data_IF_964385139809
#
_entry.id   IF_964385139809
#
_cell.length_a   1.000
_cell.length_b   1.000
_cell.length_c   1.000
_cell.angle_alpha   90.00
_cell.angle_beta   90.00
_cell.angle_gamma   90.00
#
_symmetry.space_group_name_H-M   'P 1'
#
loop_
_entity.id
_entity.type
_entity.pdbx_description
1 polymer ?
#
# COMPACT_ATOMS: atom_id res chain seq x y z
N UNK A 1 20.57 2.58 17.20
CA UNK A 1 19.23 2.80 17.60
C UNK A 1 18.69 2.60 16.54
N UNK A 2 17.41 1.64 16.56
CA UNK A 2 16.60 1.16 15.22
C UNK A 2 15.26 2.03 15.43
N UNK A 3 14.82 2.53 14.51
CA UNK A 3 13.44 3.51 14.52
C UNK A 3 12.50 2.53 13.55
N UNK A 4 11.15 2.31 14.54
CA UNK A 4 10.54 1.39 14.22
C UNK A 4 8.97 2.21 13.70
N UNK A 5 8.51 2.58 12.15
CA UNK A 5 7.27 3.05 11.65
C UNK A 5 6.24 2.22 12.22
N UNK A 6 5.58 2.72 13.30
CA UNK A 6 3.87 1.81 12.88
C UNK A 6 2.74 2.73 12.37
N UNK A 7 2.76 2.67 11.01
CA UNK A 7 1.43 3.30 10.17
C UNK A 7 0.18 2.67 9.59
N UNK A 8 -1.16 3.44 9.55
CA UNK A 8 -2.38 2.93 9.45
C UNK A 8 -3.02 3.79 8.20
N UNK A 9 -4.14 2.87 8.29
CA UNK A 9 -4.90 3.81 7.10
C UNK A 9 -5.44 5.01 8.05
N UNK A 10 -6.16 6.11 7.27
CA UNK A 10 -6.95 7.26 8.04
C UNK A 10 -8.01 7.53 7.41
N UNK A 11 -9.16 7.60 8.31
CA UNK A 11 -10.31 7.30 8.28
C UNK A 11 -11.18 8.79 8.29
N UNK A 12 -10.81 9.82 7.42
CA UNK A 12 -11.04 11.04 7.10
C UNK A 12 -12.36 10.88 6.66
N UNK A 13 -13.59 12.09 7.38
CA UNK A 13 -14.84 12.53 6.87
C UNK A 13 -15.21 12.52 5.34
N UNK A 14 -15.89 12.58 4.76
CA UNK A 14 -16.05 12.70 3.41
C UNK A 14 -15.23 12.55 2.26
N UNK A 15 -14.36 11.27 3.10
CA UNK A 15 -13.29 10.91 1.34
C UNK A 15 -13.76 10.04 0.58
N UNK A 16 -13.38 10.25 -0.75
CA UNK A 16 -13.75 9.71 -1.49
C UNK A 16 -13.73 8.11 -1.74
N UNK A 17 -13.15 7.43 -0.87
CA UNK A 17 -13.15 6.14 -0.37
C UNK A 17 -14.54 5.50 0.63
N UNK A 18 -15.26 6.82 0.86
CA UNK A 18 -16.26 6.54 1.55
C UNK A 18 -17.61 5.44 1.31
N UNK A 19 -17.26 5.44 -0.25
CA UNK A 19 -18.16 4.02 -0.81
C UNK A 19 -17.96 3.05 -0.93
N UNK A 20 -16.37 2.91 -0.83
CA UNK A 20 -15.69 1.42 -0.78
C UNK A 20 -15.72 0.75 0.69
N UNK A 21 -15.58 1.74 1.42
CA UNK A 21 -16.40 1.73 2.64
C UNK A 21 -17.11 0.80 2.75
N UNK A 22 -18.09 1.99 2.66
CA UNK A 22 -19.71 1.31 2.73
C UNK A 22 -19.77 -0.35 2.09
N UNK A 23 -19.62 -0.08 1.07
CA UNK A 23 -19.65 -1.42 0.36
C UNK A 23 -18.64 -2.62 1.50
N UNK A 24 -17.63 -2.05 1.20
CA UNK A 24 -17.09 -3.14 2.56
C UNK A 24 -18.06 -3.65 3.77
N UNK A 25 -18.68 -2.73 4.38
CA UNK A 25 -19.43 -3.15 5.55
C UNK A 25 -20.53 -3.90 5.25
N UNK A 26 -20.96 -3.58 3.98
CA UNK A 26 -22.30 -4.54 3.39
C UNK A 26 -23.98 -4.43 4.21
N UNK A 27 -24.62 -5.07 3.66
CA UNK A 27 -25.56 -4.78 4.41
C UNK A 27 -26.12 -5.36 6.21
N UNK A 28 -25.18 -6.33 6.30
CA UNK A 28 -24.89 -6.29 7.47
C UNK A 28 -23.85 -5.63 8.63
N UNK A 29 -24.45 -4.30 8.45
CA UNK A 29 -23.99 -3.35 9.40
C UNK A 29 -22.85 -3.85 10.50
N UNK A 30 -21.58 -4.37 10.99
CA UNK A 30 -21.61 -4.84 11.91
C UNK A 30 -21.64 -4.49 13.42
N UNK A 31 -22.11 -4.63 14.31
CA UNK A 31 -22.52 -3.96 15.46
C UNK A 31 -21.31 -2.91 15.80
N UNK A 32 -21.28 -1.54 16.23
CA UNK A 32 -20.16 -1.14 16.88
C UNK A 32 -20.13 -1.44 17.58
N UNK A 33 -18.64 -1.95 18.44
CA UNK A 33 -18.13 -2.53 19.48
C UNK A 33 -17.54 -1.12 20.36
N UNK A 34 -17.49 -1.49 21.50
CA UNK A 34 -16.20 -0.77 22.56
C UNK A 34 -15.26 -1.61 23.01
N UNK A 35 -13.86 -1.02 22.13
CA UNK A 35 -13.15 -1.47 22.38
C UNK A 35 -12.16 -1.08 23.48
N UNK A 36 -11.79 -2.36 24.41
CA UNK A 36 -11.26 -1.60 25.58
C UNK A 36 -9.74 -2.67 25.71
N UNK A 37 -8.67 -2.57 26.47
CA UNK A 37 -7.57 -3.05 26.72
C UNK A 37 -8.26 -4.30 27.63
N UNK A 38 -9.17 -4.06 28.05
CA UNK A 38 -9.87 -5.24 29.31
C UNK A 38 -10.94 -6.46 28.96
N UNK A 39 -11.11 -6.15 27.41
CA UNK A 39 -12.19 -6.78 26.93
C UNK A 39 -11.45 -7.94 25.79
N UNK A 40 -12.14 -9.22 25.99
CA UNK A 40 -11.71 -10.01 24.31
C UNK A 40 -11.55 -8.85 23.02
N UNK A 41 -10.52 -9.13 22.25
CA UNK A 41 -10.74 -8.52 20.89
C UNK A 41 -11.96 -8.83 20.27
N UNK A 42 -12.73 -8.64 19.22
CA UNK A 42 -14.06 -9.58 18.99
C UNK A 42 -13.19 -10.23 17.34
N UNK A 43 -13.90 -10.62 16.81
CA UNK A 43 -13.34 -11.53 15.23
C UNK A 43 -12.59 -10.23 14.65
N UNK A 44 -11.62 -10.19 14.02
CA UNK A 44 -10.41 -9.76 13.22
C UNK A 44 -11.41 -8.91 12.22
N UNK A 45 -12.28 -9.92 10.99
CA UNK A 45 -13.20 -9.59 10.23
C UNK A 45 -14.85 -8.76 10.86
N UNK A 46 -15.23 -8.73 11.84
CA UNK A 46 -15.81 -7.80 12.63
C UNK A 46 -15.58 -7.06 12.70
N UNK A 47 -14.51 -6.55 13.49
CA UNK A 47 -13.36 -4.89 13.58
C UNK A 47 -12.74 -4.45 12.19
N UNK A 48 -12.58 -5.11 11.51
CA UNK A 48 -11.96 -4.28 10.40
C UNK A 48 -13.09 -4.24 8.99
N UNK A 49 -14.27 -4.85 9.62
CA UNK A 49 -14.90 -4.38 8.54
C UNK A 49 -15.79 -2.94 8.76
N UNK A 50 -16.00 -2.85 10.07
CA UNK A 50 -16.23 -1.49 10.05
C UNK A 50 -15.70 0.24 10.57
N UNK A 51 -15.80 0.97 9.65
CA UNK A 51 -14.85 2.29 10.30
C UNK A 51 -14.78 3.03 11.60
N UNK A 52 -15.88 2.84 11.95
CA UNK A 52 -15.80 3.13 13.97
C UNK A 52 -14.71 2.44 14.61
N UNK A 53 -15.33 0.91 14.41
CA UNK A 53 -14.39 -0.37 15.29
C UNK A 53 -12.40 -0.20 14.47
N UNK A 54 -12.45 0.45 13.20
CA UNK A 54 -11.06 0.45 12.96
C UNK A 54 -10.12 1.38 13.58
N UNK A 55 -11.55 3.06 13.53
CA UNK A 55 -10.63 4.26 14.23
C UNK A 55 -10.29 3.75 15.32
N UNK A 56 -11.43 3.62 16.41
CA UNK A 56 -11.43 3.03 18.21
C UNK A 56 -10.11 2.19 18.12
N UNK A 57 -9.93 1.06 16.95
CA UNK A 57 -8.54 0.15 17.78
C UNK A 57 -7.48 0.87 17.32
N UNK A 58 -7.17 1.57 16.09
CA UNK A 58 -5.99 2.63 15.48
C UNK A 58 -5.31 3.50 17.22
N UNK A 59 -6.80 3.90 17.89
CA UNK A 59 -6.13 4.96 18.90
C UNK A 59 -6.16 4.03 20.39
N UNK A 60 -6.95 2.91 20.06
CA UNK A 60 -6.24 2.06 21.05
C UNK A 60 -4.96 1.92 21.49
N UNK A 61 -4.70 0.90 19.88
CA UNK A 61 -3.29 0.58 19.67
C UNK A 61 -1.88 1.98 20.35
N UNK A 62 -2.26 2.91 19.99
CA UNK A 62 -1.72 4.44 19.72
C UNK A 62 -1.58 4.21 21.26
N UNK A 63 -2.31 5.06 21.53
CA UNK A 63 -2.49 5.08 23.31
C UNK A 63 -1.70 3.93 23.92
N UNK A 64 -2.12 2.76 24.04
CA UNK A 64 -1.41 1.88 24.64
C UNK A 64 0.33 1.73 24.63
N UNK A 65 0.81 2.45 23.35
CA UNK A 65 2.18 2.38 23.42
C UNK A 65 2.51 3.80 23.98
N UNK A 66 2.15 4.81 23.84
CA UNK A 66 1.99 6.17 24.59
C UNK A 66 2.58 5.97 26.01
N UNK A 67 1.65 4.64 26.98
CA UNK A 67 1.35 4.69 28.07
C UNK A 67 2.32 3.56 28.76
N UNK A 68 2.69 2.74 27.79
CA UNK A 68 3.46 1.57 28.52
C UNK A 68 4.95 1.70 27.63
N UNK A 69 5.31 2.55 26.63
CA UNK A 69 6.79 2.45 26.21
C UNK A 69 7.90 3.29 26.66
N UNK A 70 7.83 2.78 28.41
CA UNK A 70 9.32 3.48 29.28
C UNK A 70 10.53 3.44 28.46
N UNK A 71 10.88 2.27 28.34
CA UNK A 71 12.25 1.78 28.37
C UNK A 71 12.65 1.09 26.83
N UNK A 72 12.79 1.96 26.28
CA UNK A 72 12.95 1.60 24.59
C UNK A 72 14.33 2.41 23.48
N UNK A 73 15.35 1.09 23.73
CA UNK A 73 16.46 2.01 23.32
C UNK A 73 16.34 2.23 21.57
N UNK A 74 15.17 2.01 21.43
CA UNK A 74 14.56 2.49 19.36
C UNK A 74 13.60 3.15 19.69
N UNK A 75 13.22 4.09 18.49
CA UNK A 75 12.45 5.23 18.02
C UNK A 75 10.65 4.37 17.60
N UNK A 76 9.77 4.46 18.30
CA UNK A 76 8.25 4.29 17.70
C UNK A 76 7.98 5.17 17.15
N UNK A 77 7.89 5.77 15.93
CA UNK A 77 6.70 6.57 15.40
C UNK A 77 5.51 6.11 14.73
N UNK A 78 4.51 6.66 15.47
CA UNK A 78 3.22 6.40 14.42
C UNK A 78 1.94 7.27 14.79
N UNK A 79 0.79 7.21 14.25
CA UNK A 79 -0.06 8.47 14.08
C UNK A 79 -1.25 7.49 13.91
N UNK A 80 -2.59 8.30 14.68
CA UNK A 80 -3.62 8.48 14.37
C UNK A 80 -4.01 9.50 12.96
N UNK A 81 -3.17 10.13 13.56
CA UNK A 81 -3.42 11.72 12.49
C UNK A 81 -2.21 12.22 11.23
N UNK A 82 -2.80 13.17 10.51
CA UNK A 82 -1.87 13.38 9.43
C UNK A 82 -0.13 13.62 10.07
N UNK A 83 -0.24 13.98 11.11
CA UNK A 83 1.19 14.24 11.83
C UNK A 83 1.59 13.32 13.11
N UNK A 84 2.39 12.68 12.94
CA UNK A 84 3.02 11.39 13.56
C UNK A 84 3.46 12.22 15.19
N UNK A 85 3.63 11.00 15.89
CA UNK A 85 4.32 10.79 17.19
C UNK A 85 5.05 10.22 17.31
N UNK A 86 6.52 10.42 18.05
CA UNK A 86 7.67 9.67 18.15
C UNK A 86 7.35 9.23 19.63
N UNK A 87 8.06 8.10 20.34
CA UNK A 87 7.87 7.77 21.44
C UNK A 87 9.08 7.04 21.34
N UNK A 88 10.01 7.51 22.83
CA UNK A 88 11.35 7.06 23.15
C UNK A 88 11.29 7.41 24.41
N UNK A 89 12.28 6.20 25.34
CA UNK A 89 12.77 6.66 26.99
C UNK A 89 11.69 7.89 27.34
N UNK A 90 9.92 6.84 27.23
CA UNK A 90 9.20 8.01 28.06
C UNK A 90 8.57 8.81 27.40
N UNK A 91 9.47 9.47 26.49
CA UNK A 91 9.08 11.02 26.08
C UNK A 91 8.45 10.70 24.45
N UNK A 92 7.08 11.31 24.51
CA UNK A 92 6.33 11.55 23.05
C UNK A 92 7.01 12.98 22.67
N UNK A 93 6.85 13.08 21.35
CA UNK A 93 7.33 14.38 20.70
C UNK A 93 6.68 13.92 19.40
N UNK A 94 5.76 15.25 18.55
CA UNK A 94 5.40 15.66 17.56
C UNK A 94 6.76 15.38 16.23
N UNK A 95 6.45 14.94 15.44
CA UNK A 95 7.06 14.66 13.87
C UNK A 95 6.36 15.08 13.12
N UNK A 96 6.38 16.75 13.30
CA UNK A 96 5.40 18.09 12.23
C UNK A 96 6.31 17.87 10.53
N UNK A 97 7.76 16.76 10.50
CA UNK A 97 8.52 17.13 9.39
C UNK A 97 8.26 15.45 8.74
N UNK A 98 7.06 14.81 9.43
CA UNK A 98 6.65 13.51 8.83
C UNK A 98 5.24 13.72 8.64
N UNK A 99 4.37 14.97 8.61
CA UNK A 99 3.32 15.06 8.39
C UNK A 99 2.84 14.81 6.96
N UNK A 100 1.91 13.83 6.66
CA UNK A 100 1.47 13.52 5.48
C UNK A 100 -0.10 13.25 5.24
N UNK A 101 -0.98 14.01 4.68
CA UNK A 101 -2.67 13.77 4.70
C UNK A 101 -2.90 12.60 3.57
N UNK A 102 -2.21 11.71 2.92
CA UNK A 102 -2.50 10.27 2.68
C UNK A 102 -3.66 9.52 3.21
N UNK A 103 -4.32 9.06 2.60
CA UNK A 103 -5.66 7.88 4.02
C UNK A 103 -4.69 6.60 3.79
N UNK A 104 -4.30 6.18 3.07
CA UNK A 104 -3.85 4.77 2.53
C UNK A 104 -2.61 4.70 3.19
N UNK A 105 -2.26 3.42 3.98
CA UNK A 105 -0.83 3.22 4.83
C UNK A 105 0.11 2.86 3.67
N UNK A 106 -0.19 2.18 2.58
CA UNK A 106 0.75 2.25 1.38
C UNK A 106 1.22 2.82 1.36
N UNK A 107 0.97 4.31 1.28
CA UNK A 107 1.10 5.26 0.36
C UNK A 107 2.02 5.87 1.20
N UNK A 108 1.38 6.20 2.34
CA UNK A 108 2.08 6.85 3.58
C UNK A 108 3.72 5.88 3.87
N UNK A 109 4.01 4.11 3.85
CA UNK A 109 4.96 4.12 4.06
C UNK A 109 5.96 3.87 3.12
N UNK A 110 5.40 4.17 1.74
CA UNK A 110 6.47 4.32 0.92
C UNK A 110 6.74 5.71 0.85
N UNK A 111 5.93 6.95 1.33
CA UNK A 111 6.54 8.52 1.60
C UNK A 111 7.56 8.49 2.68
N UNK A 112 7.43 7.51 3.75
CA UNK A 112 7.90 7.37 4.86
C UNK A 112 9.82 6.68 4.20
N UNK A 113 9.50 5.60 3.71
CA UNK A 113 10.75 5.31 3.42
C UNK A 113 11.42 6.06 2.66
N UNK A 114 10.99 6.88 1.79
CA UNK A 114 11.65 7.59 0.67
C UNK A 114 12.51 8.52 1.38
N UNK A 115 11.56 9.53 2.74
CA UNK A 115 12.06 10.62 2.92
C UNK A 115 13.01 10.10 4.11
N UNK A 116 13.32 8.79 4.77
CA UNK A 116 14.12 8.25 5.73
C UNK A 116 15.58 7.93 4.68
N UNK A 117 15.47 7.48 3.41
CA UNK A 117 16.20 7.06 2.73
C UNK A 117 17.24 8.36 2.24
N UNK A 118 16.45 9.52 1.72
CA UNK A 118 16.71 11.10 1.54
C UNK A 118 17.84 11.43 2.54
N UNK A 119 17.58 10.86 3.89
CA UNK A 119 18.13 11.58 5.38
C UNK A 119 19.33 10.50 5.60
N UNK A 120 19.52 9.73 5.01
CA UNK A 120 20.54 8.61 4.78
C UNK A 120 20.31 7.41 5.63
N UNK A 121 19.17 6.89 5.47
CA UNK A 121 19.05 5.43 6.01
C UNK A 121 19.39 4.59 5.16
N UNK A 122 19.90 3.29 5.58
CA UNK A 122 21.11 2.38 5.11
C UNK A 122 19.98 1.51 4.67
N UNK A 123 19.60 1.22 5.64
CA UNK A 123 18.72 -0.29 5.40
C UNK A 123 17.34 -0.16 6.06
N UNK A 124 16.33 -0.15 5.32
CA UNK A 124 14.66 -0.42 5.38
C UNK A 124 14.25 -1.51 4.93
N UNK A 125 13.21 -2.00 6.12
CA UNK A 125 12.33 -3.22 6.55
C UNK A 125 11.24 -2.95 6.51
N UNK A 126 10.30 -3.21 5.34
CA UNK A 126 8.56 -2.76 5.14
C UNK A 126 8.32 -4.17 5.54
N UNK A 127 7.24 -4.17 7.06
CA UNK A 127 6.70 -5.44 7.06
C UNK A 127 5.30 -5.07 6.60
N UNK A 128 5.09 -6.02 5.26
CA UNK A 128 3.92 -6.45 4.13
C UNK A 128 3.60 -7.35 3.52
N UNK A 129 2.53 -7.77 3.21
CA UNK A 129 2.26 -8.91 2.30
C UNK A 129 1.36 -8.23 1.08
N UNK A 130 1.09 -6.92 0.97
CA UNK A 130 0.39 -6.19 0.33
C UNK A 130 1.08 -6.00 -0.71
N UNK A 131 0.16 -6.37 -2.10
CA UNK A 131 1.03 -6.01 -3.57
C UNK A 131 0.48 -4.62 -4.34
N UNK A 132 -0.08 -3.82 -3.56
CA UNK A 132 -0.09 -2.43 -3.37
C UNK A 132 0.97 -1.81 -2.92
N UNK A 133 1.72 -2.30 -1.93
CA UNK A 133 3.14 -1.84 -1.05
C UNK A 133 4.36 -2.05 -2.12
N UNK A 134 4.04 -3.04 -2.52
CA UNK A 134 4.82 -4.07 -3.55
C UNK A 134 5.25 -3.36 -4.44
N UNK A 135 4.10 -2.82 -5.25
CA UNK A 135 4.50 -2.04 -6.22
C UNK A 135 4.76 -0.76 -6.12
N UNK A 136 4.09 0.21 -5.50
CA UNK A 136 4.86 1.30 -4.93
C UNK A 136 6.50 1.51 -4.50
N UNK A 137 6.56 0.44 -4.32
CA UNK A 137 8.24 0.11 -3.26
C UNK A 137 9.42 0.35 -4.72
N UNK A 138 9.03 -0.86 -5.63
CA UNK A 138 9.42 -0.91 -7.07
C UNK A 138 9.59 0.27 -8.20
N UNK A 139 8.41 0.89 -7.70
CA UNK A 139 8.06 2.44 -8.65
C UNK A 139 9.13 3.43 -7.92
N UNK A 140 9.15 3.39 -6.82
CA UNK A 140 9.41 4.58 -5.92
C UNK A 140 11.07 4.76 -5.90
N UNK A 141 11.35 3.10 -5.34
CA UNK A 141 13.19 2.53 -5.78
C UNK A 141 13.52 3.52 -6.90
N UNK A 142 13.42 3.28 -8.12
CA UNK A 142 13.71 3.41 -9.06
C UNK A 142 13.42 5.12 -9.45
N UNK A 143 12.28 5.45 -9.36
CA UNK A 143 12.44 6.74 -9.56
C UNK A 143 13.10 7.87 -9.08
N UNK A 144 13.31 7.54 -7.42
CA UNK A 144 13.58 8.51 -6.33
C UNK A 144 15.04 7.95 -7.08
N UNK A 145 16.03 7.53 -7.50
CA UNK A 145 16.83 6.74 -7.41
C UNK A 145 17.54 6.74 -6.36
N UNK A 146 16.91 5.93 -5.39
CA UNK A 146 17.23 5.14 -3.80
C UNK A 146 18.47 3.96 -4.34
N UNK A 147 19.32 4.12 -3.22
CA UNK A 147 20.71 3.63 -3.18
C UNK A 147 20.77 2.61 -1.75
N UNK A 148 20.09 3.26 -0.86
CA UNK A 148 19.80 2.19 0.59
C UNK A 148 20.12 0.69 0.31
N UNK A 149 19.68 0.15 0.85
CA UNK A 149 19.01 -0.88 1.26
C UNK A 149 17.52 -1.63 1.87
N UNK A 150 16.54 -2.04 0.58
CA UNK A 150 15.32 -2.10 0.87
C UNK A 150 14.98 -3.88 1.39
N UNK A 151 13.90 -4.00 1.80
CA UNK A 151 13.38 -5.31 2.16
C UNK A 151 11.86 -5.40 2.31
N UNK A 152 11.14 -6.35 1.96
CA UNK A 152 10.37 -6.26 2.03
C UNK A 152 9.49 -7.90 3.13
N UNK A 153 9.30 -7.86 4.04
CA UNK A 153 9.31 -9.01 4.46
C UNK A 153 7.59 -9.24 4.91
N UNK A 154 6.85 -10.32 4.74
CA UNK A 154 5.74 -10.92 5.04
C UNK A 154 5.79 -10.53 6.84
N UNK A 155 4.55 -10.45 7.32
CA UNK A 155 4.00 -10.26 8.70
C UNK A 155 3.85 -11.91 9.15
N UNK A 156 4.04 -12.94 7.76
CA UNK A 156 3.53 -13.96 8.58
C UNK A 156 4.80 -14.79 8.37
N UNK A 157 5.14 -15.14 10.09
CA UNK A 157 6.84 -15.92 10.11
C UNK A 157 6.44 -16.82 9.53
N UNK A 158 8.08 -17.24 8.68
CA UNK A 158 8.42 -18.40 7.27
C UNK A 158 7.85 -17.81 6.30
N UNK A 159 7.47 -16.83 5.94
CA UNK A 159 7.51 -16.78 4.49
C UNK A 159 8.54 -15.72 4.16
N UNK A 160 8.56 -15.69 2.89
CA UNK A 160 9.84 -15.28 2.19
C UNK A 160 9.93 -13.96 2.39
N UNK A 161 11.14 -13.28 2.33
CA UNK A 161 11.39 -11.66 2.55
C UNK A 161 12.33 -11.66 0.95
N UNK A 162 11.67 -10.41 0.20
CA UNK A 162 11.93 -9.55 -0.59
C UNK A 162 12.78 -8.28 -1.06
N UNK A 163 14.17 -8.94 -1.52
CA UNK A 163 15.01 -7.56 -1.96
C UNK A 163 14.33 -6.79 -2.52
N UNK A 164 14.10 -5.50 -2.12
CA UNK A 164 13.70 -4.84 -3.41
C UNK A 164 14.19 -4.31 -4.44
N UNK A 165 15.73 -3.57 -3.72
CA UNK A 165 16.83 -3.16 -4.25
C UNK A 165 17.53 -4.25 -5.57
N UNK A 166 17.27 -5.08 -5.40
CA UNK A 166 17.80 -6.36 -6.41
C UNK A 166 16.47 -6.46 -7.56
N UNK A 167 15.12 -6.89 -7.16
CA UNK A 167 14.34 -6.20 -7.76
C UNK A 167 13.78 -5.15 -8.17
N UNK A 168 14.03 -3.95 -7.78
CA UNK A 168 14.24 -2.65 -8.41
C UNK A 168 15.22 -2.71 -10.05
N UNK A 169 16.21 -3.15 -9.54
CA UNK A 169 17.51 -2.69 -10.23
C UNK A 169 17.09 -3.57 -12.03
N UNK A 170 16.75 -5.30 -11.25
CA UNK A 170 16.41 -6.01 -12.21
C UNK A 170 15.18 -5.75 -13.11
N UNK A 171 14.27 -4.97 -12.79
CA UNK A 171 12.84 -4.56 -13.51
C UNK A 171 13.04 -3.48 -13.84
N UNK A 172 14.33 -2.59 -13.38
CA UNK A 172 14.18 -1.16 -13.69
C UNK A 172 13.76 -0.40 -15.06
N UNK A 173 13.62 -1.36 -16.07
CA UNK A 173 13.32 -0.81 -18.18
C UNK A 173 11.73 -1.54 -18.14
N UNK A 174 11.06 -1.97 -16.62
CA UNK A 174 9.73 -1.87 -16.36
C UNK A 174 8.71 -1.20 -15.55
N UNK A 175 9.69 -0.93 -14.34
CA UNK A 175 9.25 -0.12 -13.01
C UNK A 175 8.75 1.13 -12.99
N UNK A 176 8.62 1.83 -13.96
CA UNK A 176 7.99 3.28 -14.35
C UNK A 176 6.64 2.75 -14.93
N UNK A 177 6.45 1.72 -15.36
CA UNK A 177 4.85 1.52 -15.64
C UNK A 177 4.21 0.48 -14.85
N UNK A 178 4.72 0.11 -13.98
CA UNK A 178 4.29 -0.91 -12.72
C UNK A 178 2.87 -0.46 -12.29
N UNK A 179 2.91 0.64 -11.68
CA UNK A 179 1.63 1.63 -11.12
C UNK A 179 0.29 1.38 -11.91
N UNK A 180 0.47 1.71 -13.63
CA UNK A 180 -0.31 2.06 -14.63
C UNK A 180 -0.90 0.22 -15.41
N UNK A 181 0.15 -0.53 -15.02
CA UNK A 181 0.06 -1.78 -15.27
C UNK A 181 -1.13 -3.13 -14.31
N UNK A 182 -0.54 -2.11 -13.00
CA UNK A 182 -1.52 -2.73 -11.59
C UNK A 182 -2.97 -2.28 -10.92
N UNK A 183 -3.21 -0.87 -11.88
CA UNK A 183 -4.83 -0.16 -11.61
C UNK A 183 -5.17 -1.38 -12.96
N UNK A 184 -4.66 -1.50 -14.31
CA UNK A 184 -5.30 -1.76 -15.46
C UNK A 184 -5.70 -3.34 -15.24
N UNK A 185 -5.12 -3.90 -14.89
CA UNK A 185 -5.17 -5.40 -13.93
C UNK A 185 -5.58 -5.54 -12.88
N UNK A 186 -6.49 -4.82 -12.53
CA UNK A 186 -6.96 -4.24 -11.18
C UNK A 186 -6.47 -4.66 -9.96
N UNK A 187 -6.88 -3.59 -8.83
CA UNK A 187 -6.05 -3.60 -7.73
C UNK A 187 -7.30 -2.94 -6.80
N UNK A 188 -6.65 -2.21 -5.15
CA UNK A 188 -7.99 -1.88 -4.70
C UNK A 188 -9.21 -0.98 -5.07
N UNK A 189 -8.91 -0.51 -6.23
CA UNK A 189 -9.86 1.04 -6.93
C UNK A 189 -10.32 0.43 -8.12
N UNK A 190 -9.99 -0.70 -8.89
CA UNK A 190 -10.20 -1.38 -9.93
C UNK A 190 -10.68 -2.21 -10.18
N UNK A 191 -11.67 -2.98 -10.61
CA UNK A 191 -11.73 -4.17 -10.97
C UNK A 191 -10.87 -5.00 -11.79
N UNK A 192 -10.42 -5.86 -11.80
CA UNK A 192 -9.52 -6.51 -12.75
C UNK A 192 -10.59 -7.11 -13.90
N UNK A 193 -9.92 -7.23 -15.47
CA UNK A 193 -10.49 -7.10 -16.34
C UNK A 193 -10.90 -9.23 -16.73
N UNK A 194 -12.32 -9.25 -16.91
CA UNK A 194 -12.36 -11.05 -16.87
C UNK A 194 -11.22 -11.41 -17.98
N UNK A 195 -10.70 -12.70 -16.90
CA UNK A 195 -9.54 -13.32 -17.40
C UNK A 195 -8.18 -12.56 -17.91
N UNK A 196 -7.90 -11.45 -17.11
CA UNK A 196 -6.67 -10.62 -17.50
C UNK A 196 -6.29 -10.25 -16.02
N UNK A 197 -5.28 -11.14 -15.66
CA UNK A 197 -4.75 -10.90 -13.58
C UNK A 197 -3.32 -9.74 -14.51
N UNK A 198 -2.34 -9.77 -13.02
CA UNK A 198 -1.24 -8.88 -13.01
C UNK A 198 -0.07 -9.88 -13.50
N UNK A 199 -0.53 -11.01 -14.00
CA UNK A 199 0.89 -12.06 -14.50
C UNK A 199 0.77 -11.93 -16.22
N UNK A 200 -0.85 -11.71 -16.46
CA UNK A 200 -0.58 -11.86 -18.06
C UNK A 200 -0.55 -9.89 -18.57
N UNK A 201 -0.71 -9.39 -18.00
CA UNK A 201 -0.24 -8.19 -17.71
C UNK A 201 1.29 -7.66 -17.61
N UNK A 202 1.44 -7.96 -17.01
CA UNK A 202 3.15 -8.78 -17.10
C UNK A 202 4.10 -8.81 -18.05
N UNK A 203 3.42 -10.28 -18.43
CA UNK A 203 4.18 -10.96 -19.77
C UNK A 203 3.95 -9.74 -20.92
N UNK A 204 2.97 -9.05 -21.12
CA UNK A 204 2.41 -8.22 -21.97
C UNK A 204 3.54 -6.96 -21.77
N UNK A 205 3.63 -6.32 -20.88
CA UNK A 205 4.61 -5.26 -20.00
C UNK A 205 5.87 -5.82 -20.98
N UNK A 206 6.61 -6.58 -20.65
CA UNK A 206 7.33 -6.86 -20.86
C UNK A 206 8.28 -7.57 -22.40
N UNK A 207 6.95 -7.55 -22.92
CA UNK A 207 7.02 -7.94 -24.40
C UNK A 207 6.80 -6.25 -25.66
N UNK A 208 5.90 -5.63 -25.03
CA UNK A 208 5.85 -4.84 -26.42
C UNK A 208 6.05 -3.32 -25.28
N UNK A 209 6.30 -3.16 -24.14
CA UNK A 209 6.28 -1.53 -23.29
C UNK A 209 5.84 -0.42 -23.72
N UNK A 210 4.49 -0.80 -23.24
CA UNK A 210 3.88 0.37 -23.72
C UNK A 210 2.90 0.85 -22.07
N UNK A 211 2.47 1.77 -21.92
CA UNK A 211 1.45 2.46 -20.80
C UNK A 211 2.43 3.58 -20.45
N UNK A 212 2.93 4.57 -21.46
CA UNK A 212 3.88 5.56 -21.21
C UNK A 212 3.10 7.20 -20.72
N UNK A 213 1.91 6.91 -21.33
CA UNK A 213 0.71 8.00 -20.92
C UNK A 213 0.19 7.75 -19.57
N UNK A 214 -0.38 6.83 -18.92
CA UNK A 214 -1.05 6.92 -18.03
C UNK A 214 -0.39 7.26 -16.81
N UNK A 215 -0.62 8.63 -16.19
CA UNK A 215 -0.74 9.06 -15.40
C UNK A 215 -0.05 10.53 -15.45
N UNK A 216 0.48 10.96 -16.80
CA UNK A 216 0.50 12.08 -17.13
C UNK A 216 -0.63 13.14 -17.69
N UNK A 217 -0.01 13.97 -16.77
CA UNK A 217 -0.87 15.31 -16.44
C UNK A 217 -1.17 16.09 -18.18
N UNK A 218 -0.27 16.55 -18.77
CA UNK A 218 -0.22 17.33 -20.16
C UNK A 218 -0.41 16.17 -21.57
N UNK A 219 -1.25 15.37 -21.16
CA UNK A 219 -1.72 14.47 -22.68
C UNK A 219 -3.02 14.72 -22.48
N UNK A 220 -3.59 14.55 -24.09
CA UNK A 220 -4.97 14.28 -24.24
C UNK A 220 -5.39 13.06 -22.92
N UNK A 221 -6.09 13.48 -22.88
CA UNK A 221 -7.76 11.75 -22.17
C UNK A 221 -7.23 10.67 -23.39
N UNK A 222 -7.87 11.29 -24.55
CA UNK A 222 -7.69 10.24 -25.55
C UNK A 222 -6.77 9.45 -26.13
N UNK A 223 -5.69 10.27 -25.94
CA UNK A 223 -4.07 9.39 -26.43
C UNK A 223 -3.95 8.33 -25.30
N UNK A 224 -4.34 8.99 -23.85
CA UNK A 224 -4.22 7.63 -22.49
C UNK A 224 -5.00 6.43 -22.82
N UNK A 225 -6.53 6.39 -23.03
CA UNK A 225 -7.53 5.96 -23.61
C UNK A 225 -6.79 5.14 -24.39
N UNK A 226 -6.59 5.50 -25.47
CA UNK A 226 -5.87 5.01 -27.04
C UNK A 226 -4.64 3.75 -26.25
N UNK A 227 -3.75 3.97 -25.82
CA UNK A 227 -2.98 3.42 -25.63
C UNK A 227 -3.29 1.97 -24.34
N UNK A 228 -3.56 3.13 -23.24
CA UNK A 228 -4.45 1.48 -22.13
C UNK A 228 -5.35 0.85 -22.96
N UNK A 229 -6.23 0.95 -24.01
CA UNK A 229 -7.01 0.00 -24.64
C UNK A 229 -6.37 -0.73 -25.13
N UNK A 230 -5.08 0.13 -26.16
CA UNK A 230 -4.02 -0.90 -26.83
C UNK A 230 -3.42 -2.06 -25.95
N UNK A 231 -2.75 -1.90 -25.28
CA UNK A 231 -2.51 -2.45 -23.46
C UNK A 231 -3.54 -4.20 -23.29
N UNK A 232 -4.63 -3.43 -23.27
CA UNK A 232 -5.60 -4.21 -22.74
C UNK A 232 -5.87 -5.34 -23.90
N UNK A 233 -6.30 -4.93 -25.05
CA UNK A 233 -6.52 -5.66 -26.15
C UNK A 233 -5.62 -6.97 -26.40
N UNK A 234 -3.76 -6.42 -26.14
CA UNK A 234 -2.90 -6.79 -26.56
C UNK A 234 -2.72 -8.11 -25.41
N UNK A 235 -3.41 -7.72 -23.68
CA UNK A 235 -3.73 -9.10 -23.06
C UNK A 235 -4.62 -9.87 -23.64
N UNK A 236 -5.45 -9.63 -23.82
CA UNK A 236 -6.34 -10.72 -24.34
C UNK A 236 -5.79 -11.61 -25.42
N UNK A 237 -5.14 -10.74 -26.29
CA UNK A 237 -4.52 -11.70 -27.72
C UNK A 237 -3.56 -12.65 -27.08
N UNK A 238 -2.39 -12.70 -26.41
CA UNK A 238 -1.68 -12.72 -26.03
C UNK A 238 -1.67 -14.27 -24.99
N UNK A 239 -3.06 -14.28 -25.05
CA UNK A 239 -3.94 -15.93 -24.12
C UNK A 239 -4.26 -16.21 -25.33
N UNK A 240 -4.02 -16.38 -26.59
CA UNK A 240 -4.71 -17.58 -27.69
C UNK A 240 -4.34 -18.84 -27.85
N UNK A 241 -4.81 -19.80 -26.76
CA UNK A 241 -6.21 -20.16 -27.34
C UNK A 241 -6.51 -21.05 -26.49
N UNK A 242 -7.70 -21.03 -25.41
CA UNK A 242 -8.43 -22.33 -25.05
C UNK A 242 -9.94 -21.79 -25.12
N UNK A 243 -10.69 -21.84 -26.36
CA UNK A 243 -11.97 -21.57 -26.62
C UNK A 243 -12.99 -20.60 -25.92
N UNK A 244 -13.28 -19.47 -26.75
CA UNK A 244 -14.60 -18.54 -26.36
C UNK A 244 -15.67 -19.72 -26.26
N UNK A 245 -16.24 -20.24 -25.43
CA UNK A 245 -17.50 -21.57 -25.72
C UNK A 245 -18.18 -21.70 -24.04
N UNK A 246 -16.85 -21.83 -23.04
CA UNK A 246 -17.62 -21.62 -21.82
C UNK A 246 -17.85 -20.21 -21.17
N UNK A 247 -19.18 -19.85 -21.23
CA UNK A 247 -20.46 -19.58 -20.17
C UNK A 247 -20.65 -20.51 -19.57
N UNK A 248 -21.21 -19.69 -18.42
CA UNK A 248 -21.44 -20.93 -16.77
C UNK A 248 -22.08 -21.54 -17.25
#
# INVERSE_FOLDING_TARGET
MCRVHLIFDRYAPNSTKGASRSNRAGTNASHKHSLTLHTPLPAQNVVLTVTYNKVQLITLITKYFVDHVEDNTNELITAEHPIPISITNGQVRTQTNLRNTHEEADVIIVNQLVYLAARGASNITVVSDDTDVFVLLLYFYCKEKLTCEVFMQSPIVSRRTVDIKATATKHSNIAEFLPGVHALSGCDTTSFLYGIGKATALKVLNSSKTLKLLGKQDVPMEDVVTEATLFMATCYVSRCCKNMSDTP
#
